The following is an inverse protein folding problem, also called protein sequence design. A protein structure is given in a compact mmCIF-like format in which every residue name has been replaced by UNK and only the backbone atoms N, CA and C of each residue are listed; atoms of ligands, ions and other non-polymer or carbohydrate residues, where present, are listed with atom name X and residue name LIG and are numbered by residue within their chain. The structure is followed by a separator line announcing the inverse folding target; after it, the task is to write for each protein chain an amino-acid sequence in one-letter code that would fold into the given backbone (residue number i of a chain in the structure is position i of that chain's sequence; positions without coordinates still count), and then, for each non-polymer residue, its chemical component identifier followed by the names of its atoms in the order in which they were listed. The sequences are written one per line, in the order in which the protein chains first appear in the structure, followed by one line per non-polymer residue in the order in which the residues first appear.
data_IF_672442003806
#
_entry.id   IF_672442003806
#
_cell.length_a   1.000
_cell.length_b   1.000
_cell.length_c   1.000
_cell.angle_alpha   90.00
_cell.angle_beta   90.00
_cell.angle_gamma   90.00
#
_symmetry.space_group_name_H-M   'P 1'
#
loop_
_entity.id
_entity.type
_entity.pdbx_description
1 polymer ?
#
# COMPACT_ATOMS: atom_id res chain seq x y z
N UNK A 1 -19.64 -10.62 -14.99
CA UNK A 1 -20.24 -10.43 -13.40
C UNK A 1 -20.88 -11.26 -12.80
N UNK A 2 -20.90 -12.37 -12.39
CA UNK A 2 -21.63 -13.26 -11.76
C UNK A 2 -20.87 -14.40 -10.60
N UNK A 3 -20.08 -13.81 -10.11
CA UNK A 3 -20.26 -14.63 -8.42
C UNK A 3 -19.75 -13.58 -7.74
N UNK A 4 -21.34 -13.39 -6.86
CA UNK A 4 -21.14 -12.44 -5.38
C UNK A 4 -19.76 -13.00 -4.93
N UNK A 5 -19.12 -11.97 -4.02
CA UNK A 5 -18.10 -12.16 -2.93
C UNK A 5 -18.39 -13.31 -2.47
N UNK A 6 -18.18 -14.27 -3.02
CA UNK A 6 -17.38 -15.94 -2.76
C UNK A 6 -16.38 -15.46 -1.64
N UNK A 7 -16.14 -16.27 -0.28
CA UNK A 7 -14.95 -16.16 0.21
C UNK A 7 -15.09 -17.41 0.09
N UNK A 8 -13.82 -17.91 -0.72
CA UNK A 8 -13.53 -18.83 -0.48
C UNK A 8 -11.86 -18.87 0.43
N UNK A 9 -12.01 -20.40 0.93
CA UNK A 9 -11.15 -20.27 2.46
C UNK A 9 -10.12 -19.89 2.83
N UNK A 10 -9.57 -19.61 1.73
CA UNK A 10 -7.95 -18.78 1.11
C UNK A 10 -8.27 -17.57 1.34
N UNK A 11 -7.72 -16.58 2.64
CA UNK A 11 -7.89 -16.03 3.35
C UNK A 11 -8.64 -14.70 2.90
N UNK A 12 -9.63 -14.23 3.55
CA UNK A 12 -10.97 -13.62 2.84
C UNK A 12 -10.68 -12.18 3.14
N UNK A 13 -9.69 -11.88 3.80
CA UNK A 13 -9.51 -10.21 3.69
C UNK A 13 -7.92 -10.31 3.04
N UNK A 14 -7.76 -9.24 2.68
CA UNK A 14 -5.64 -8.45 2.49
C UNK A 14 -4.78 -8.27 4.03
N UNK A 15 -4.16 -9.20 4.05
CA UNK A 15 -3.06 -8.55 4.94
C UNK A 15 -2.59 -7.78 4.67
N UNK A 16 -2.99 -6.73 6.21
CA UNK A 16 -2.63 -5.47 6.76
C UNK A 16 -1.29 -6.11 7.44
N UNK A 17 -0.50 -4.56 7.85
CA UNK A 17 0.11 -4.77 9.37
C UNK A 17 -0.78 -4.99 10.65
N UNK A 18 -1.92 -5.15 10.76
CA UNK A 18 -3.07 -4.68 11.72
C UNK A 18 -3.70 -6.27 11.75
N UNK A 19 -3.78 -7.18 10.49
CA UNK A 19 -4.36 -7.79 10.49
C UNK A 19 -3.68 -9.27 10.07
N UNK A 20 -2.48 -8.58 10.59
CA UNK A 20 -1.40 -10.20 9.88
C UNK A 20 -1.80 -11.46 10.31
N UNK A 21 -2.81 -12.66 9.78
CA UNK A 21 -2.96 -13.85 10.21
C UNK A 21 -2.19 -15.05 10.20
N UNK A 22 -0.74 -14.67 9.61
CA UNK A 22 -0.03 -15.94 9.59
C UNK A 22 0.84 -15.89 10.88
N UNK A 23 1.18 -14.50 11.27
CA UNK A 23 2.31 -14.24 12.37
C UNK A 23 1.15 -14.54 13.90
N UNK A 24 0.63 -13.99 13.99
CA UNK A 24 -0.02 -14.57 15.03
C UNK A 24 -0.56 -16.17 15.56
N UNK A 25 -0.97 -16.69 14.82
CA UNK A 25 -0.83 -18.15 14.97
C UNK A 25 0.10 -19.12 15.64
N UNK A 26 0.91 -18.72 15.27
CA UNK A 26 2.44 -19.16 15.69
C UNK A 26 3.21 -19.28 16.92
N UNK A 27 2.85 -18.08 17.28
CA UNK A 27 3.33 -17.37 18.58
C UNK A 27 2.78 -18.21 19.98
N UNK A 28 3.39 -18.29 20.96
CA UNK A 28 3.13 -19.10 22.15
C UNK A 28 1.99 -18.00 23.05
N UNK A 29 1.43 -18.37 23.70
CA UNK A 29 0.09 -17.38 24.11
C UNK A 29 0.37 -16.12 25.04
N UNK A 30 1.54 -16.96 25.74
CA UNK A 30 2.43 -15.95 26.86
C UNK A 30 2.79 -14.61 26.14
N UNK A 31 3.81 -15.32 24.64
CA UNK A 31 4.51 -14.25 24.06
C UNK A 31 3.19 -13.09 23.38
N UNK A 32 2.06 -13.87 22.58
CA UNK A 32 0.90 -13.51 22.06
C UNK A 32 0.21 -12.62 22.58
N UNK A 33 -0.10 -12.35 24.09
CA UNK A 33 -0.66 -11.60 25.09
C UNK A 33 0.34 -10.37 25.72
N UNK A 34 1.71 -10.85 25.61
CA UNK A 34 2.85 -9.71 26.02
C UNK A 34 2.68 -8.75 24.83
N UNK A 35 2.82 -9.14 23.38
CA UNK A 35 3.07 -8.59 21.64
C UNK A 35 1.18 -7.70 22.33
N UNK A 36 -0.16 -8.17 22.44
CA UNK A 36 -1.44 -7.56 22.33
C UNK A 36 -0.77 -6.43 23.26
N UNK A 37 -0.67 -6.87 24.52
CA UNK A 37 -0.35 -5.47 25.22
C UNK A 37 0.04 -4.42 25.06
N UNK A 38 1.41 -4.64 24.65
CA UNK A 38 2.65 -3.65 23.55
C UNK A 38 1.62 -3.02 22.74
N UNK A 39 1.12 -3.44 22.17
CA UNK A 39 -0.29 -3.30 20.71
C UNK A 39 -1.05 -1.99 21.28
N UNK A 40 -1.06 -2.01 22.41
CA UNK A 40 -2.09 -0.70 22.86
C UNK A 40 -1.39 0.24 23.85
N UNK A 41 -0.22 0.00 23.93
CA UNK A 41 0.69 1.58 24.51
C UNK A 41 0.82 2.50 23.37
N UNK A 42 0.85 3.36 23.85
CA UNK A 42 0.80 4.69 23.02
C UNK A 42 2.40 5.65 22.62
N UNK A 43 3.50 5.00 23.05
CA UNK A 43 4.76 5.29 23.00
C UNK A 43 5.45 4.22 22.59
N UNK A 44 6.59 4.63 21.49
CA UNK A 44 7.36 3.04 21.51
C UNK A 44 8.38 3.25 23.06
N UNK A 45 8.87 4.06 23.55
CA UNK A 45 9.30 4.25 24.91
C UNK A 45 8.35 2.85 25.91
N UNK A 46 7.46 3.19 25.84
CA UNK A 46 6.26 2.20 26.87
C UNK A 46 6.54 0.32 25.76
N UNK A 47 6.38 0.92 24.48
CA UNK A 47 6.56 -0.75 23.67
C UNK A 47 7.96 -1.40 24.01
N UNK A 48 8.84 -0.81 23.77
CA UNK A 48 10.50 -1.12 24.23
C UNK A 48 10.24 -1.54 25.61
N UNK A 49 10.00 -0.50 26.70
CA UNK A 49 10.06 -1.05 27.89
C UNK A 49 9.45 -2.94 28.16
N UNK A 50 8.25 -2.34 27.53
CA UNK A 50 6.86 -3.59 28.28
C UNK A 50 7.63 -5.18 27.26
N UNK A 51 8.06 -4.79 26.22
CA UNK A 51 9.02 -6.12 25.07
C UNK A 51 10.40 -6.54 25.47
N UNK A 52 10.76 -5.78 26.55
CA UNK A 52 12.81 -5.88 26.78
C UNK A 52 12.73 -7.23 26.82
N UNK A 53 12.26 -8.28 27.70
CA UNK A 53 12.12 -9.96 27.62
C UNK A 53 11.38 -10.38 26.60
N UNK A 54 11.03 -9.95 25.87
CA UNK A 54 10.23 -10.52 24.46
C UNK A 54 11.14 -10.66 23.47
N UNK A 55 12.36 -9.39 22.88
CA UNK A 55 13.18 -9.27 22.10
C UNK A 55 14.64 -10.22 22.23
N UNK A 56 14.22 -10.81 23.40
CA UNK A 56 15.39 -11.79 23.60
C UNK A 56 15.44 -13.25 23.95
N UNK A 57 13.93 -13.51 23.08
CA UNK A 57 13.13 -15.27 23.55
C UNK A 57 14.69 -15.52 22.23
N UNK A 58 14.63 -16.73 23.08
CA UNK A 58 15.41 -17.95 21.53
C UNK A 58 14.87 -18.26 20.67
N UNK A 59 13.41 -18.13 20.56
CA UNK A 59 12.64 -18.30 19.53
C UNK A 59 12.89 -16.88 18.59
N UNK A 60 13.31 -17.37 17.64
CA UNK A 60 13.57 -16.08 16.34
C UNK A 60 12.23 -15.58 15.88
N UNK A 61 11.24 -16.34 16.26
CA UNK A 61 9.52 -15.96 15.93
C UNK A 61 9.02 -14.98 16.71
N UNK A 62 9.44 -15.44 17.86
CA UNK A 62 9.06 -14.69 18.94
C UNK A 62 10.02 -12.99 19.48
N UNK A 63 11.16 -13.16 19.12
CA UNK A 63 12.27 -12.28 19.20
C UNK A 63 11.45 -11.10 17.56
N UNK A 64 11.32 -11.73 16.07
CA UNK A 64 11.09 -11.13 15.16
C UNK A 64 9.40 -10.02 15.56
N UNK A 65 8.73 -10.93 15.81
CA UNK A 65 7.18 -10.02 16.25
C UNK A 65 7.55 -9.10 17.15
N UNK A 66 8.18 -9.07 18.43
CA UNK A 66 8.38 -8.04 19.79
C UNK A 66 9.31 -6.82 18.69
N UNK A 67 10.19 -7.36 18.17
CA UNK A 67 10.96 -6.40 17.17
C UNK A 67 9.94 -5.74 16.54
N UNK A 68 8.68 -6.17 15.33
CA UNK A 68 8.33 -6.02 14.57
C UNK A 68 6.97 -4.66 14.96
N UNK A 69 6.36 -5.32 16.49
CA UNK A 69 5.73 -3.96 17.25
C UNK A 69 6.68 -3.10 17.37
N UNK A 70 7.41 -2.94 18.05
CA UNK A 70 8.44 -1.88 18.44
C UNK A 70 8.66 -0.94 16.76
N UNK A 71 8.95 -1.29 15.82
CA UNK A 71 9.09 -0.59 14.84
C UNK A 71 7.62 -0.09 14.36
N UNK A 72 6.59 -0.91 14.91
CA UNK A 72 5.22 -0.84 14.12
C UNK A 72 4.68 0.62 14.61
N UNK A 73 4.93 0.75 16.29
CA UNK A 73 4.64 1.76 17.00
C UNK A 73 5.37 3.15 16.77
N UNK A 74 7.18 3.14 16.15
CA UNK A 74 7.35 4.18 15.80
C UNK A 74 6.55 4.48 14.67
N UNK A 75 6.22 3.54 13.54
CA UNK A 75 5.49 4.25 12.35
C UNK A 75 4.30 4.76 12.32
N UNK A 76 3.33 4.06 13.32
CA UNK A 76 2.11 5.18 13.90
C UNK A 76 2.05 5.93 14.45
N UNK A 77 3.53 6.47 15.13
CA UNK A 77 3.75 7.73 15.56
C UNK A 77 4.34 8.49 14.87
N UNK A 78 4.89 8.43 13.55
CA UNK A 78 5.52 9.15 12.42
C UNK A 78 6.75 9.16 12.49
N UNK A 79 7.52 8.03 14.12
CA UNK A 79 8.54 8.60 14.50
C UNK A 79 9.44 7.07 14.01
N UNK A 80 9.29 6.65 12.31
CA UNK A 80 9.79 5.53 12.17
C UNK A 80 11.34 5.94 11.66
N UNK A 81 12.15 6.94 12.47
CA UNK A 81 13.54 7.42 12.06
C UNK A 81 14.13 7.47 13.36
N UNK A 82 13.05 6.79 14.14
CA UNK A 82 13.16 6.78 15.62
C UNK A 82 14.64 5.89 16.42
N UNK A 83 15.78 5.76 17.19
CA UNK A 83 17.10 4.96 16.96
C UNK A 83 16.50 3.68 17.27
N UNK A 84 15.38 3.27 18.25
CA UNK A 84 14.84 2.16 18.59
C UNK A 84 13.73 1.44 17.51
N UNK A 85 13.56 2.21 16.78
CA UNK A 85 12.73 1.05 15.52
C UNK A 85 13.88 1.13 14.29
N UNK A 86 14.99 1.77 14.51
CA UNK A 86 16.54 1.61 13.52
C UNK A 86 17.15 0.47 14.07
N UNK A 87 17.29 0.28 15.44
CA UNK A 87 17.58 -0.94 15.53
C UNK A 87 16.70 -2.23 15.89
N UNK A 88 15.23 -2.02 16.06
CA UNK A 88 14.52 -3.03 15.87
C UNK A 88 14.76 -3.56 14.38
N UNK A 89 14.69 -3.08 13.39
CA UNK A 89 14.67 -3.38 12.11
C UNK A 89 16.26 -3.88 11.77
N UNK A 90 17.12 -3.39 12.40
CA UNK A 90 18.72 -4.13 12.38
C UNK A 90 18.25 -5.83 12.77
N UNK A 91 17.72 -5.92 14.05
CA UNK A 91 17.28 -6.80 14.79
C UNK A 91 16.61 -8.20 13.64
N UNK A 92 15.48 -7.87 13.37
CA UNK A 92 14.33 -8.26 12.28
C UNK A 92 15.23 -8.55 10.96
N UNK A 93 16.44 -8.28 10.74
CA UNK A 93 17.11 -8.47 9.32
C UNK A 93 18.25 -9.60 10.19
N UNK A 94 18.43 -9.90 11.05
CA UNK A 94 19.86 -11.25 11.05
C UNK A 94 18.63 -12.13 11.92
N UNK A 95 17.35 -12.14 11.52
CA UNK A 95 16.52 -13.27 12.65
C UNK A 95 16.80 -14.34 11.20
N UNK A 96 17.06 -15.11 11.41
CA UNK A 96 16.45 -16.40 10.54
C UNK A 96 14.98 -16.76 10.89
N UNK A 97 14.06 -16.56 10.33
CA UNK A 97 12.88 -17.48 9.86
C UNK A 97 12.47 -18.61 9.07
N UNK A 98 12.04 -19.38 9.01
CA UNK A 98 12.01 -20.73 8.66
C UNK A 98 10.98 -20.73 8.08
N UNK A 99 9.60 -20.17 8.12
CA UNK A 99 7.87 -20.08 7.94
C UNK A 99 7.17 -19.08 7.86
N UNK A 100 7.88 -17.98 8.06
CA UNK A 100 7.00 -16.39 7.83
C UNK A 100 8.04 -15.41 6.32
N UNK A 101 7.75 -14.84 5.69
CA UNK A 101 8.23 -14.19 5.25
C UNK A 101 8.55 -12.29 6.37
N UNK A 102 9.69 -12.14 5.07
CA UNK A 102 9.86 -10.92 6.04
C UNK A 102 9.72 -9.57 5.24
N UNK A 103 8.32 -9.40 4.75
CA UNK A 103 7.79 -8.48 3.96
C UNK A 103 6.74 -7.26 5.00
N UNK A 104 6.73 -7.60 6.21
CA UNK A 104 7.22 -6.36 7.09
C UNK A 104 8.14 -5.56 6.97
N UNK A 105 9.25 -6.48 7.10
CA UNK A 105 10.78 -5.90 7.53
C UNK A 105 10.80 -5.03 6.29
N UNK A 106 10.45 -5.39 4.90
CA UNK A 106 10.85 -3.98 4.00
C UNK A 106 10.04 -3.62 3.80
N UNK A 107 8.44 -3.31 4.26
CA UNK A 107 7.45 -2.57 4.40
C UNK A 107 8.46 -1.39 5.37
N UNK A 108 8.44 -1.77 6.74
CA UNK A 108 9.07 -0.91 7.70
C UNK A 108 10.34 0.12 7.11
N UNK A 109 11.07 -0.66 6.52
CA UNK A 109 12.38 -0.43 5.73
C UNK A 109 11.92 0.98 4.64
N UNK A 110 10.62 0.54 3.91
CA UNK A 110 10.29 1.40 2.72
C UNK A 110 9.74 2.72 3.55
N UNK A 111 9.07 3.01 4.31
CA UNK A 111 8.55 3.68 5.49
C UNK A 111 9.80 4.46 5.96
N UNK A 112 10.92 3.89 6.90
CA UNK A 112 12.18 4.94 6.90
C UNK A 112 12.76 5.41 5.81
N UNK A 113 13.04 4.85 4.62
CA UNK A 113 13.90 5.73 3.96
C UNK A 113 12.78 7.03 3.38
N UNK A 114 11.78 6.31 3.00
CA UNK A 114 10.74 7.42 2.93
C UNK A 114 11.10 8.70 3.75
N UNK A 115 10.84 8.05 5.27
CA UNK A 115 11.06 9.25 5.97
C UNK A 115 12.32 10.03 6.20
N UNK A 116 13.73 9.39 5.34
CA UNK A 116 14.38 10.27 5.60
C UNK A 116 14.80 11.17 4.01
N UNK A 117 13.64 10.91 3.51
CA UNK A 117 13.84 11.53 2.05
C UNK A 117 14.34 10.43 0.85
N UNK A 118 14.66 9.20 0.89
CA UNK A 118 14.89 8.58 0.14
C UNK A 118 14.23 7.76 -0.42
N UNK A 119 13.72 8.30 -1.55
CA UNK A 119 12.30 7.99 -2.25
C UNK A 119 12.73 6.42 -3.42
N UNK A 120 14.02 6.56 -4.08
CA UNK A 120 14.09 5.59 -4.61
C UNK A 120 14.61 4.00 -4.19
N UNK A 121 15.05 4.23 -2.75
CA UNK A 121 15.04 3.33 -1.51
C UNK A 121 13.43 2.89 -0.67
N UNK A 122 12.75 3.79 -0.68
CA UNK A 122 11.24 3.41 -0.35
C UNK A 122 10.93 2.63 -1.86
N UNK A 123 10.85 2.84 -2.54
CA UNK A 123 10.36 2.27 -4.07
C UNK A 123 10.81 1.31 -3.61
N UNK A 124 12.14 0.61 -3.92
CA UNK A 124 12.71 -1.02 -4.24
C UNK A 124 12.98 -1.12 -2.50
N UNK A 125 12.05 -0.89 -1.52
CA UNK A 125 11.80 -2.06 -0.51
C UNK A 125 10.11 -2.22 -0.59
N UNK A 126 9.86 -1.08 -1.17
CA UNK A 126 8.11 -1.63 -0.98
C UNK A 126 7.95 -2.57 -2.20
N UNK A 127 8.50 -2.50 -3.11
CA UNK A 127 8.53 -3.63 -4.44
C UNK A 127 9.29 -4.96 -3.78
N UNK A 128 10.03 -5.04 -3.01
CA UNK A 128 10.52 -6.14 -2.21
C UNK A 128 9.75 -6.61 -0.72
N UNK A 129 8.29 -5.85 -0.48
CA UNK A 129 7.81 -6.01 -0.10
C UNK A 129 6.18 -7.31 -0.32
N UNK A 130 6.00 -6.31 -1.76
CA UNK A 130 5.20 -7.48 -2.11
C UNK A 130 5.27 -8.31 -3.10
N UNK A 131 6.68 -8.14 -3.38
CA UNK A 131 7.16 -9.39 -3.78
C UNK A 131 7.19 -10.61 -2.90
N UNK A 132 7.27 -10.57 -1.77
CA UNK A 132 7.46 -11.51 -0.62
C UNK A 132 6.06 -11.59 -0.58
N UNK A 133 5.06 -10.96 -0.89
CA UNK A 133 3.94 -10.95 -0.62
C UNK A 133 2.90 -10.33 -1.56
N UNK A 134 2.41 -10.60 -2.17
CA UNK A 134 0.87 -10.24 -3.24
C UNK A 134 -0.01 -9.86 -2.82
N UNK A 135 -0.31 -10.13 -1.47
CA UNK A 135 -1.87 -9.35 -1.23
C UNK A 135 -1.21 -8.60 -0.38
N UNK A 136 -0.09 -8.18 0.51
CA UNK A 136 0.07 -7.13 1.22
C UNK A 136 -0.25 -5.82 0.78
N UNK A 137 -1.62 -5.40 1.37
CA UNK A 137 -2.69 -3.90 0.95
C UNK A 137 -1.37 -2.67 1.51
N UNK A 138 -1.06 -2.94 2.59
CA UNK A 138 -0.20 -1.57 3.09
C UNK A 138 0.83 -1.50 2.12
N UNK A 139 1.61 -2.42 1.51
CA UNK A 139 2.98 -2.59 0.67
C UNK A 139 2.52 -1.50 -0.42
N UNK A 140 0.99 -2.27 -1.12
CA UNK A 140 0.70 -1.72 -2.36
C UNK A 140 0.30 -0.08 -2.58
N UNK A 141 -0.55 -0.09 -1.03
CA UNK A 141 -0.93 1.74 -1.00
C UNK A 141 -0.02 2.46 -1.03
N UNK A 142 1.23 1.91 -0.32
CA UNK A 142 2.48 2.61 -0.07
C UNK A 142 3.31 3.22 -1.68
N UNK A 143 3.11 1.97 -2.67
CA UNK A 143 3.43 2.03 -3.68
C UNK A 143 3.09 2.61 -4.71
N UNK A 144 1.88 2.81 -4.46
CA UNK A 144 1.41 3.77 -5.28
C UNK A 144 1.16 5.22 -5.33
N UNK A 145 1.07 5.26 -3.14
CA UNK A 145 1.22 6.76 -3.27
C UNK A 145 2.54 7.24 -3.30
N UNK A 146 4.02 6.59 -3.61
CA UNK A 146 5.61 6.94 -3.82
C UNK A 146 5.32 6.84 -5.33
N UNK A 147 4.69 6.96 -6.63
CA UNK A 147 4.47 6.82 -7.31
C UNK A 147 3.69 8.25 -8.02
N UNK A 148 2.59 7.90 -7.19
CA UNK A 148 2.20 9.50 -7.35
C UNK A 148 2.50 10.81 -6.90
N UNK A 149 3.71 10.81 -5.94
CA UNK A 149 4.54 11.82 -4.96
C UNK A 149 5.66 12.35 -6.39
N UNK A 150 6.23 10.85 -7.18
CA UNK A 150 7.09 11.25 -8.11
C UNK A 150 7.09 11.24 -9.35
N UNK A 151 6.11 10.66 -9.51
CA UNK A 151 5.77 10.12 -11.17
C UNK A 151 5.72 12.42 -11.36
N UNK A 152 6.24 12.55 -12.20
CA UNK A 152 6.44 14.11 -13.46
C UNK A 152 5.19 14.20 -13.63
N UNK A 153 5.06 13.21 -14.75
CA UNK A 153 3.75 13.11 -15.25
C UNK A 153 2.21 12.88 -14.94
N UNK A 154 2.35 12.25 -13.21
CA UNK A 154 1.33 11.87 -12.83
C UNK A 154 0.94 13.23 -12.21
N UNK A 155 1.88 14.03 -11.97
CA UNK A 155 1.82 15.44 -11.27
C UNK A 155 1.48 16.65 -11.70
N UNK A 156 1.28 16.88 -13.14
CA UNK A 156 0.23 17.70 -13.62
C UNK A 156 1.45 18.45 -14.50
N UNK A 157 2.47 19.28 -14.01
CA UNK A 157 3.33 20.44 -14.66
C UNK A 157 4.55 19.95 -16.00
N UNK A 158 4.91 18.80 -15.87
CA UNK A 158 6.32 18.62 -16.27
C UNK A 158 6.07 17.90 -17.61
N UNK A 159 5.33 18.00 -18.30
CA UNK A 159 5.15 17.20 -19.52
C UNK A 159 5.55 17.78 -20.49
N UNK A 160 6.01 18.60 -20.37
CA UNK A 160 6.81 19.57 -21.38
C UNK A 160 7.56 19.01 -22.24
N UNK A 161 8.41 18.43 -21.53
CA UNK A 161 10.01 17.94 -22.20
C UNK A 161 10.03 16.53 -21.70
N UNK A 162 9.05 16.05 -21.76
CA UNK A 162 9.47 14.56 -21.28
C UNK A 162 9.22 13.65 -22.21
N UNK A 163 9.35 12.43 -22.51
CA UNK A 163 8.85 11.33 -23.60
C UNK A 163 7.65 10.99 -23.46
N UNK A 164 7.25 10.46 -24.44
CA UNK A 164 5.81 9.78 -24.58
C UNK A 164 6.02 8.47 -23.49
N UNK A 165 7.00 7.48 -23.93
CA UNK A 165 7.50 6.17 -23.52
C UNK A 165 7.49 6.23 -21.60
N UNK A 166 8.22 7.05 -21.27
CA UNK A 166 8.39 7.55 -20.25
C UNK A 166 6.83 8.20 -19.44
N UNK A 167 6.20 8.86 -19.63
CA UNK A 167 4.65 9.03 -19.50
C UNK A 167 3.94 7.98 -19.24
N UNK A 168 3.91 7.06 -20.52
CA UNK A 168 3.31 5.67 -20.54
C UNK A 168 3.70 5.05 -19.40
N UNK A 169 4.71 4.50 -19.21
CA UNK A 169 5.22 3.48 -18.27
C UNK A 169 4.97 3.98 -16.87
N UNK A 170 5.38 5.38 -16.39
CA UNK A 170 4.15 5.80 -15.15
C UNK A 170 3.16 5.83 -15.14
N UNK A 171 2.09 6.03 -15.90
CA UNK A 171 0.84 5.54 -15.92
C UNK A 171 0.65 4.15 -15.75
N UNK A 172 0.97 3.32 -16.90
CA UNK A 172 0.68 1.51 -16.98
C UNK A 172 0.90 0.98 -15.51
N UNK A 173 2.67 1.80 -14.66
CA UNK A 173 2.80 1.35 -13.26
C UNK A 173 1.91 1.38 -12.29
N UNK A 174 1.28 2.93 -12.69
CA UNK A 174 -0.14 3.27 -11.72
C UNK A 174 -0.93 2.45 -11.45
N UNK A 175 -1.87 2.61 -12.99
CA UNK A 175 -3.04 1.29 -12.80
C UNK A 175 -2.48 -0.46 -12.64
N UNK A 176 -1.76 -0.29 -12.79
CA UNK A 176 -0.58 -2.44 -12.61
C UNK A 176 -0.99 -1.88 -11.04
N UNK A 177 -0.47 -1.60 -10.42
CA UNK A 177 -1.11 -1.57 -8.67
C UNK A 177 -2.18 -1.02 -7.98
N UNK A 178 -2.65 -0.36 -8.96
CA UNK A 178 -4.48 -0.06 -8.50
C UNK A 178 -5.11 -1.78 -9.05
N UNK A 179 -4.81 -2.29 -9.97
CA UNK A 179 -5.12 -3.62 -10.33
C UNK A 179 -5.12 -4.47 -9.31
N UNK A 180 -3.80 -4.36 -8.82
CA UNK A 180 -3.23 -5.66 -7.81
C UNK A 180 -4.17 -5.49 -6.37
N UNK A 181 -3.93 -3.66 -5.85
CA UNK A 181 -5.14 -3.81 -4.87
C UNK A 181 -6.55 -4.13 -5.28
N UNK A 182 -6.77 -3.73 -6.39
CA UNK A 182 -8.75 -4.20 -7.08
C UNK A 182 -8.81 -5.75 -6.39
N UNK A 183 -7.63 -6.31 -6.80
CA UNK A 183 -7.74 -7.98 -6.51
C UNK A 183 -7.40 -8.56 -5.29
N UNK A 184 -7.01 -7.25 -4.69
CA UNK A 184 -6.93 -7.92 -3.24
C UNK A 184 -8.53 -8.97 -2.50
N UNK A 185 -9.45 -8.17 -2.84
CA UNK A 185 -10.67 -8.23 -2.52
C UNK A 185 -12.13 -7.81 -3.20
N UNK A 186 -12.92 -8.63 -4.24
CA UNK A 186 -13.60 -8.17 -5.07
C UNK A 186 -14.80 -7.38 -4.86
N UNK A 187 -14.89 -6.63 -3.61
CA UNK A 187 -15.85 -6.00 -3.04
C UNK A 187 -15.68 -4.20 -2.77
N UNK A 188 -17.06 -3.28 -3.00
CA UNK A 188 -16.89 -2.05 -3.10
C UNK A 188 -15.86 -1.49 -1.80
N UNK A 189 -15.36 -2.08 -0.92
CA UNK A 189 -14.84 -1.94 0.34
C UNK A 189 -13.87 -1.52 -0.25
N UNK A 190 -13.11 -2.08 -0.64
CA UNK A 190 -11.89 -1.96 -1.05
C UNK A 190 -11.63 -0.82 -1.93
N UNK A 191 -11.98 -0.39 -2.68
CA UNK A 191 -12.22 1.15 -3.16
C UNK A 191 -12.47 2.27 -1.89
N UNK A 192 -13.12 2.14 -1.50
CA UNK A 192 -13.83 2.87 -0.33
C UNK A 192 -12.18 3.35 0.39
N UNK A 193 -11.79 1.54 1.17
CA UNK A 193 -10.86 1.85 2.18
C UNK A 193 -9.65 2.46 1.15
N UNK A 194 -9.36 2.14 0.32
CA UNK A 194 -7.78 2.85 -0.83
C UNK A 194 -8.50 4.36 -0.99
N UNK A 195 -9.68 4.85 -1.45
CA UNK A 195 -10.09 6.22 -1.02
C UNK A 195 -9.86 7.09 -0.34
N UNK A 196 -10.16 6.46 1.07
CA UNK A 196 -9.59 7.23 2.09
C UNK A 196 -8.26 7.05 2.71
N UNK A 197 -7.39 6.37 2.03
CA UNK A 197 -6.14 6.22 2.61
C UNK A 197 -5.55 6.93 1.38
N UNK A 198 -5.78 7.40 0.34
CA UNK A 198 -5.47 8.13 -0.57
C UNK A 198 -5.68 9.74 -0.49
N UNK A 199 -6.90 9.92 0.12
CA UNK A 199 -7.28 11.62 0.35
C UNK A 199 -6.51 11.52 1.89
N UNK A 200 -6.41 10.90 2.59
CA UNK A 200 -5.52 11.33 4.23
C UNK A 200 -3.96 11.48 3.87
N UNK A 201 -3.38 10.85 2.57
CA UNK A 201 -1.93 10.66 2.98
C UNK A 201 -1.18 10.72 1.53
N UNK A 202 -1.79 11.00 0.76
CA UNK A 202 -1.33 12.01 -0.89
C UNK A 202 -1.14 13.37 -0.61
N UNK A 203 0.36 13.67 -1.10
CA UNK A 203 0.60 15.26 -1.09
C UNK A 203 0.74 15.36 -2.52
N UNK A 204 -0.32 15.29 -3.15
CA UNK A 204 -0.47 15.43 -4.36
C UNK A 204 -1.55 16.18 -4.97
N UNK A 205 -2.00 17.11 -5.71
CA UNK A 205 -2.94 18.04 -5.94
C UNK A 205 -3.91 16.90 -6.41
N UNK A 206 -5.13 17.69 -6.01
CA UNK A 206 -6.53 16.91 -6.59
C UNK A 206 -6.84 16.85 -8.24
N UNK A 207 -6.20 17.71 -8.54
CA UNK A 207 -6.13 18.40 -10.20
C UNK A 207 -5.51 17.74 -10.84
N UNK A 208 -4.30 16.63 -10.47
CA UNK A 208 -3.05 16.16 -10.92
C UNK A 208 -3.90 14.61 -11.84
N UNK A 209 -3.25 14.77 -13.24
CA UNK A 209 -3.94 13.93 -14.01
C UNK A 209 -3.48 11.95 -13.57
N UNK A 210 -2.57 12.14 -12.76
CA UNK A 210 -2.60 10.41 -11.87
C UNK A 210 -3.81 10.42 -10.89
N UNK A 211 -4.16 11.27 -10.15
CA UNK A 211 -5.25 11.53 -9.24
C UNK A 211 -6.72 11.07 -10.41
N UNK A 212 -6.71 12.00 -11.25
CA UNK A 212 -8.33 11.30 -12.30
C UNK A 212 -8.19 10.01 -13.01
N UNK A 213 -6.91 9.48 -13.30
CA UNK A 213 -6.38 8.00 -14.03
C UNK A 213 -6.97 7.27 -12.32
N UNK A 214 -6.58 7.46 -11.69
CA UNK A 214 -7.21 6.72 -10.32
C UNK A 214 -8.48 6.97 -9.55
N UNK A 215 -9.38 7.98 -9.54
CA UNK A 215 -10.48 8.47 -9.92
C UNK A 215 -11.85 7.38 -11.03
N UNK A 216 -11.40 7.89 -12.08
CA UNK A 216 -11.73 7.41 -13.17
C UNK A 216 -11.96 5.26 -12.88
N UNK A 217 -10.87 4.75 -12.39
CA UNK A 217 -10.61 3.12 -12.09
C UNK A 217 -11.30 3.13 -11.15
N UNK A 218 -10.90 3.65 -9.76
CA UNK A 218 -11.65 3.47 -8.58
C UNK A 218 -13.74 3.22 -8.53
N UNK A 219 -14.11 4.34 -9.63
CA UNK A 219 -15.36 4.89 -9.84
C UNK A 219 -15.96 3.73 -10.35
N UNK A 220 -14.85 3.20 -11.78
CA UNK A 220 -15.37 1.74 -12.40
C UNK A 220 -16.05 0.98 -11.11
N UNK A 221 -14.61 0.74 -10.64
CA UNK A 221 -14.98 -0.44 -9.67
C UNK A 221 -15.98 -0.47 -8.02
N UNK A 222 -16.66 0.66 -8.62
CA UNK A 222 -17.71 1.19 -7.29
C UNK A 222 -18.84 1.08 -8.28
N UNK A 223 -18.93 0.70 -9.09
CA UNK A 223 -20.06 1.01 -9.99
C UNK A 223 -21.05 2.72 -10.13
N UNK A 224 -19.76 3.77 -10.24
CA UNK A 224 -20.20 5.03 -10.52
C UNK A 224 -19.95 5.82 -11.49
N UNK A 225 -21.06 5.39 -12.76
CA UNK A 225 -20.70 5.87 -13.73
C UNK A 225 -20.65 7.28 -13.72
N UNK A 226 -21.42 8.69 -13.39
CA UNK A 226 -21.14 9.72 -14.05
C UNK A 226 -20.00 10.25 -12.94
N UNK A 227 -19.10 9.40 -11.89
CA UNK A 227 -18.18 9.95 -11.61
C UNK A 227 -17.16 9.58 -12.40
N UNK A 228 -17.20 7.89 -13.09
CA UNK A 228 -16.18 7.62 -13.49
C UNK A 228 -15.68 7.84 -14.86
N UNK A 229 -17.37 8.47 -15.58
CA UNK A 229 -16.86 9.58 -16.74
C UNK A 229 -16.43 10.98 -16.21
N UNK A 230 -16.59 11.41 -15.36
CA UNK A 230 -16.27 13.27 -14.80
C UNK A 230 -14.56 13.14 -14.41
N UNK A 231 -14.35 12.18 -13.84
CA UNK A 231 -13.14 11.78 -14.00
C UNK A 231 -12.06 11.88 -15.14
N UNK A 232 -12.81 10.87 -16.11
CA UNK A 232 -12.16 11.01 -17.06
C UNK A 232 -11.78 11.82 -18.01
N UNK A 233 -12.79 12.74 -17.76
CA UNK A 233 -12.81 14.16 -18.83
C UNK A 233 -12.01 15.08 -17.83
N UNK A 234 -11.89 14.86 -16.88
CA UNK A 234 -10.88 15.97 -16.29
C UNK A 234 -9.50 15.29 -16.94
N UNK A 235 -9.34 13.85 -16.67
CA UNK A 235 -8.02 13.65 -17.02
C UNK A 235 -7.85 13.72 -18.56
N UNK A 236 -8.48 14.06 -19.21
CA UNK A 236 -8.35 14.57 -20.60
C UNK A 236 -8.23 16.64 -21.17
N UNK A 237 -9.26 16.62 -19.61
CA UNK A 237 -8.47 18.15 -20.08
C UNK A 237 -7.09 19.05 -19.43
N UNK A 238 -6.83 20.45 -20.18
CA UNK A 238 -5.39 21.04 -20.17
C UNK A 238 -5.59 21.16 -18.41
N UNK A 239 -4.22 20.64 -17.86
CA UNK A 239 -3.09 20.37 -18.15
C UNK A 239 -2.86 18.78 -18.48
N UNK A 240 -2.98 18.53 -19.72
CA UNK A 240 -3.05 17.19 -20.37
C UNK A 240 -1.77 16.34 -20.25
N UNK A 241 -1.46 15.15 -19.64
CA UNK A 241 -0.17 14.80 -20.23
C UNK A 241 0.15 14.33 -21.23
N UNK A 242 1.74 14.08 -21.73
CA UNK A 242 1.63 14.31 -23.52
C UNK A 242 1.39 12.57 -23.62
N UNK A 243 1.04 11.47 -22.81
CA UNK A 243 0.59 10.30 -22.98
C UNK A 243 -0.68 9.97 -23.24
N UNK A 244 -1.48 11.47 -22.72
CA UNK A 244 -2.69 11.37 -22.25
C UNK A 244 -4.13 10.72 -23.66
N UNK A 245 -3.52 10.54 -25.00
CA UNK A 245 -4.32 9.75 -25.88
C UNK A 245 -4.16 8.35 -25.79
N UNK A 246 -2.89 7.77 -25.47
CA UNK A 246 -2.90 6.18 -25.32
C UNK A 246 -3.30 6.05 -23.99
N UNK A 247 -3.51 6.55 -22.88
CA UNK A 247 -3.66 6.01 -21.37
C UNK A 247 -5.42 6.60 -21.18
N UNK A 248 -5.99 7.36 -21.99
CA UNK A 248 -7.42 7.39 -22.52
C UNK A 248 -8.01 6.59 -22.58
N UNK A 249 -7.37 5.91 -23.92
CA UNK A 249 -8.02 5.01 -24.69
C UNK A 249 -8.21 3.73 -23.55
N UNK A 250 -7.37 3.46 -22.88
CA UNK A 250 -7.06 2.63 -21.82
C UNK A 250 -7.98 2.75 -20.66
N UNK A 251 -8.49 4.18 -20.02
CA UNK A 251 -9.30 4.08 -19.36
C UNK A 251 -10.48 4.31 -19.73
N UNK A 252 -10.83 4.47 -20.89
CA UNK A 252 -12.12 4.65 -22.08
C UNK A 252 -12.56 2.80 -21.90
N UNK A 253 -11.91 2.03 -22.38
CA UNK A 253 -11.92 0.37 -21.99
C UNK A 253 -12.71 0.18 -20.59
N UNK A 254 -12.11 0.71 -19.36
CA UNK A 254 -12.41 0.39 -18.29
C UNK A 254 -14.15 1.32 -18.33
N UNK A 255 -14.07 2.04 -19.10
CA UNK A 255 -15.69 2.81 -18.80
C UNK A 255 -17.10 2.04 -19.73
N UNK A 256 -16.35 1.11 -20.63
CA UNK A 256 -17.15 0.54 -21.52
C UNK A 256 -17.57 -1.10 -20.90
N UNK A 257 -17.06 -1.33 -19.71
CA UNK A 257 -17.14 -2.21 -18.79
C UNK A 257 -18.63 -1.80 -17.41
N UNK A 258 -18.56 -0.51 -17.64
CA UNK A 258 -20.10 0.24 -16.92
C UNK A 258 -21.18 -0.20 -17.86
N UNK A 259 -20.97 -0.16 -19.34
CA UNK A 259 -22.01 -0.15 -20.36
C UNK A 259 -22.33 -1.64 -20.70
N UNK A 260 -21.71 -2.42 -20.33
CA UNK A 260 -22.11 -3.81 -20.81
C UNK A 260 -22.93 -4.59 -19.45
N UNK A 261 -22.97 -3.39 -18.62
CA UNK A 261 -23.86 -3.90 -17.27
C UNK A 261 -25.30 -3.23 -17.61
N UNK A 262 -25.74 -2.98 -18.85
CA UNK A 262 -26.93 -3.35 -18.94
C UNK A 262 -28.10 -4.80 -18.74
N UNK A 263 -28.59 -4.23 -17.96
CA UNK A 263 -29.81 -5.07 -16.89
C UNK A 263 -30.24 -5.89 -17.61
N UNK A 264 -30.52 -7.27 -17.28
CA UNK A 264 -32.20 -8.06 -17.88
C UNK A 264 -33.17 -7.40 -17.02
#
# INVERSE_FOLDING_TARGET
MERGCMLDGTQPYADTIFLRQNLTTRIPDDARRALTLAALAQSVDEVSAQLSETVTSSDPLVAYAAYLEIALSAARSGSITDQRASYALSRMSELELQTVTKSDLAFLRALQAEAQGDVEAALTHTQAAIEQEPRFFNALALDLRLRLATGQHLRGPASAFAQTASCQSEFHELLRVLALIADLEPCKSMAAHLELFLSRQIVVPEDAPGMHAIATYLAVLSKRKDLAQSAFDRFMQPPRPICATEIGAELDRFLDLLAEDKQP
#
